data_IF_595754903222
#
_entry.id   IF_595754903222
#
_cell.length_a   1.000
_cell.length_b   1.000
_cell.length_c   1.000
_cell.angle_alpha   90.00
_cell.angle_beta   90.00
_cell.angle_gamma   90.00
#
_symmetry.space_group_name_H-M   'P 1'
#
loop_
_entity.id
_entity.type
_entity.pdbx_description
1 polymer ?
#
# COMPACT_ATOMS: atom_id res chain seq x y z
N UNK A 1 7.34 28.02 9.09
CA UNK A 1 7.88 28.70 7.78
C UNK A 1 8.36 27.61 6.44
N UNK A 2 7.73 27.98 5.30
CA UNK A 2 8.10 26.92 4.22
C UNK A 2 9.87 26.61 4.03
N UNK A 3 10.06 25.27 4.44
CA UNK A 3 11.44 25.80 3.97
C UNK A 3 12.15 26.12 2.56
N UNK A 4 13.49 26.54 2.35
CA UNK A 4 13.99 27.02 1.02
C UNK A 4 13.82 25.60 0.10
N UNK A 5 14.47 24.35 0.15
CA UNK A 5 14.67 23.16 -0.18
C UNK A 5 12.93 22.85 -1.21
N UNK A 6 11.84 23.17 -0.39
CA UNK A 6 10.80 22.73 -0.74
C UNK A 6 10.31 24.27 -1.88
N UNK A 7 10.67 25.49 -1.63
CA UNK A 7 10.48 26.59 -1.95
C UNK A 7 11.14 26.41 -3.44
N UNK A 8 12.40 26.31 -3.62
CA UNK A 8 13.42 25.55 -4.40
C UNK A 8 12.74 24.41 -5.62
N UNK A 9 12.13 23.06 -5.11
CA UNK A 9 11.51 22.41 -5.79
C UNK A 9 10.44 22.59 -6.60
N UNK A 10 9.47 23.72 -5.90
CA UNK A 10 8.18 24.20 -5.99
C UNK A 10 8.45 25.18 -7.37
N UNK A 11 9.09 25.99 -7.55
CA UNK A 11 9.94 27.40 -8.58
C UNK A 11 10.11 26.11 -9.58
N UNK A 12 11.15 25.32 -9.26
CA UNK A 12 11.25 24.33 -9.95
C UNK A 12 10.57 23.49 -11.30
N UNK A 13 9.50 23.22 -10.50
CA UNK A 13 7.93 22.37 -11.13
C UNK A 13 7.05 23.29 -11.56
N UNK A 14 6.84 24.22 -10.82
CA UNK A 14 5.57 24.93 -11.28
C UNK A 14 5.60 26.21 -12.13
N UNK A 15 6.72 26.93 -12.11
CA UNK A 15 7.82 28.19 -12.48
C UNK A 15 6.97 29.32 -11.16
N UNK A 16 6.45 28.94 -10.13
CA UNK A 16 5.94 30.28 -9.52
C UNK A 16 6.12 29.99 -7.81
N UNK A 17 5.84 30.86 -7.32
CA UNK A 17 6.34 30.65 -5.57
C UNK A 17 5.44 29.95 -4.92
N UNK A 18 5.13 29.26 -3.90
CA UNK A 18 4.58 28.81 -2.76
C UNK A 18 4.16 29.84 -1.49
N UNK A 19 2.93 30.29 -1.57
CA UNK A 19 2.18 31.48 -0.54
C UNK A 19 1.70 30.63 0.89
N UNK A 20 1.25 29.46 0.93
CA UNK A 20 0.81 29.09 2.05
C UNK A 20 1.65 27.25 1.92
N UNK A 21 1.58 26.90 3.21
CA UNK A 21 2.17 25.54 3.70
C UNK A 21 1.32 25.51 4.96
N UNK A 22 0.53 23.86 4.96
CA UNK A 22 -0.08 23.67 6.29
C UNK A 22 0.32 21.95 6.38
N UNK A 23 1.18 21.83 6.90
CA UNK A 23 1.43 20.50 7.30
C UNK A 23 0.30 19.44 7.49
N UNK A 24 0.58 18.24 6.79
CA UNK A 24 -0.81 17.79 7.42
C UNK A 24 -0.09 16.49 8.07
N UNK A 25 -1.09 16.21 9.49
CA UNK A 25 -0.30 14.40 10.19
C UNK A 25 -1.04 13.54 9.43
N UNK A 26 -0.18 12.37 9.38
CA UNK A 26 -0.39 11.38 8.62
C UNK A 26 0.33 10.24 7.93
N UNK A 27 1.27 11.05 7.23
CA UNK A 27 2.55 10.37 6.84
C UNK A 27 3.85 9.55 7.74
N UNK A 28 3.31 8.38 7.86
CA UNK A 28 4.36 7.55 9.14
C UNK A 28 5.78 7.62 8.38
N UNK A 29 5.77 8.11 7.00
CA UNK A 29 7.21 7.61 6.24
C UNK A 29 7.97 8.95 5.88
N UNK A 30 6.61 10.11 5.59
CA UNK A 30 7.09 11.37 4.64
C UNK A 30 6.54 12.33 5.17
N UNK A 31 7.13 13.94 5.01
CA UNK A 31 6.72 14.77 5.78
C UNK A 31 5.42 15.52 4.53
N UNK A 32 4.17 15.63 4.77
CA UNK A 32 3.24 15.93 3.78
C UNK A 32 2.90 17.35 4.16
N UNK A 33 2.94 17.68 3.28
CA UNK A 33 2.05 19.03 3.38
C UNK A 33 0.90 19.63 2.22
N UNK A 34 -0.08 19.84 2.77
CA UNK A 34 -1.03 20.86 2.14
C UNK A 34 -0.26 21.76 1.12
N UNK A 35 -0.15 22.43 0.14
CA UNK A 35 0.42 23.81 -0.81
C UNK A 35 -1.00 24.74 -1.38
N UNK A 36 -0.44 25.98 -0.99
CA UNK A 36 -1.33 27.00 -2.06
C UNK A 36 -0.35 27.95 -2.72
N UNK A 37 -0.20 27.59 -4.33
CA UNK A 37 0.44 28.24 -4.92
C UNK A 37 -0.13 30.00 -5.37
N UNK A 38 0.81 30.64 -5.85
CA UNK A 38 0.40 32.08 -6.31
C UNK A 38 -0.96 32.31 -7.29
N UNK A 39 -1.22 31.78 -7.82
CA UNK A 39 -2.37 31.12 -8.46
C UNK A 39 -3.26 30.66 -8.53
N UNK A 40 -3.37 30.10 -6.73
CA UNK A 40 -4.60 29.87 -6.09
C UNK A 40 -4.43 28.08 -6.43
N UNK A 41 -4.24 27.74 -7.05
CA UNK A 41 -3.66 25.99 -7.33
C UNK A 41 -3.30 25.45 -5.56
N UNK A 42 -3.94 24.43 -5.68
CA UNK A 42 -3.67 23.63 -4.26
C UNK A 42 -2.84 22.13 -4.44
N UNK A 43 -1.86 21.78 -3.45
CA UNK A 43 -1.37 20.19 -3.95
C UNK A 43 -1.11 20.01 -3.00
N UNK A 44 -0.82 18.71 -3.19
CA UNK A 44 -0.10 17.44 -1.34
C UNK A 44 1.20 17.91 -2.21
N UNK A 45 2.28 18.25 -1.08
CA UNK A 45 3.47 17.85 -0.98
C UNK A 45 3.75 16.40 -0.21
N UNK A 46 4.86 15.83 -0.95
CA UNK A 46 5.49 14.65 0.29
C UNK A 46 7.10 14.76 -0.07
N UNK A 47 7.94 14.78 1.23
CA UNK A 47 8.84 15.00 1.09
C UNK A 47 9.80 13.74 2.14
N UNK A 48 11.06 12.83 1.70
CA UNK A 48 11.16 11.69 1.93
C UNK A 48 12.43 11.07 1.45
N UNK A 49 12.95 10.34 1.13
CA UNK A 49 14.07 9.16 0.71
C UNK A 49 13.25 8.69 -0.29
N UNK A 50 12.22 7.85 -0.66
CA UNK A 50 11.39 6.80 -1.11
C UNK A 50 10.43 7.85 -2.68
N UNK A 51 10.23 8.81 -2.47
CA UNK A 51 9.01 9.87 -3.06
C UNK A 51 9.41 9.41 -4.58
N UNK A 52 10.35 8.91 -4.95
CA UNK A 52 11.05 9.05 -6.31
C UNK A 52 10.64 7.46 -6.84
N UNK A 53 10.43 6.41 -5.77
CA UNK A 53 9.39 5.24 -6.21
C UNK A 53 8.10 5.45 -5.70
N UNK A 54 7.49 5.98 -4.85
CA UNK A 54 6.44 5.86 -4.46
C UNK A 54 5.98 6.86 -6.19
N UNK A 55 6.46 7.74 -6.54
CA UNK A 55 5.65 8.71 -7.93
C UNK A 55 5.66 7.31 -9.12
N UNK A 56 6.96 6.77 -9.39
CA UNK A 56 6.74 5.56 -10.02
C UNK A 56 5.44 4.42 -9.92
N UNK A 57 5.20 4.37 -8.24
CA UNK A 57 4.33 3.25 -8.07
C UNK A 57 2.94 3.95 -8.59
N UNK A 58 3.09 5.21 -8.14
CA UNK A 58 1.25 6.20 -8.74
C UNK A 58 1.33 6.11 -9.70
N UNK A 59 2.16 6.63 -10.82
CA UNK A 59 2.01 6.26 -11.98
C UNK A 59 1.81 5.20 -12.59
N UNK A 60 2.29 4.12 -12.30
CA UNK A 60 1.96 2.41 -12.77
C UNK A 60 0.36 2.16 -12.48
N UNK A 61 -0.40 2.50 -11.27
CA UNK A 61 -1.67 2.20 -10.88
C UNK A 61 -2.18 3.72 -11.47
N UNK A 62 -2.27 4.80 -12.19
CA UNK A 62 -2.82 5.55 -13.06
C UNK A 62 -3.20 4.62 -14.31
N UNK A 63 -1.68 4.42 -14.84
CA UNK A 63 -1.21 3.42 -16.21
C UNK A 63 -2.55 2.49 -16.08
N UNK A 64 -2.92 1.75 -15.10
CA UNK A 64 -4.13 0.65 -15.35
C UNK A 64 -5.91 1.58 -15.49
N UNK A 65 -5.68 2.70 -15.52
CA UNK A 65 -6.53 2.98 -15.34
C UNK A 65 -7.50 3.43 -13.76
N UNK A 66 -7.62 2.53 -12.86
CA UNK A 66 -7.56 2.15 -11.85
C UNK A 66 -6.76 3.65 -10.64
N UNK A 67 -7.88 4.54 -9.76
CA UNK A 67 -7.98 5.94 -9.46
C UNK A 67 -6.65 6.36 -8.48
N UNK A 68 -5.44 7.07 -8.52
CA UNK A 68 -4.59 7.52 -7.76
C UNK A 68 -4.27 8.95 -8.12
N UNK A 69 -3.68 9.66 -7.14
CA UNK A 69 -3.55 11.32 -7.25
C UNK A 69 -2.71 11.58 -8.28
N UNK A 70 -3.08 12.09 -9.38
CA UNK A 70 -2.61 12.65 -10.46
C UNK A 70 -1.04 13.02 -9.95
N UNK A 71 0.36 12.70 -10.73
CA UNK A 71 1.41 12.67 -10.11
C UNK A 71 2.00 14.31 -10.83
N UNK A 72 2.09 15.81 -9.80
CA UNK A 72 2.28 16.92 -10.86
C UNK A 72 3.65 16.79 -11.09
N UNK A 73 4.49 16.39 -10.37
CA UNK A 73 5.78 16.66 -10.28
C UNK A 73 6.55 16.07 -9.49
N UNK A 74 7.77 15.99 -9.65
CA UNK A 74 9.03 15.92 -8.72
C UNK A 74 10.27 16.46 -8.79
N UNK A 75 10.96 16.83 -7.54
CA UNK A 75 12.30 17.47 -7.62
C UNK A 75 13.01 16.83 -6.25
N UNK A 76 13.82 16.86 -6.23
CA UNK A 76 14.95 16.15 -5.26
C UNK A 76 13.91 15.23 -4.22
N UNK A 77 13.80 15.36 -3.19
CA UNK A 77 13.16 14.45 -2.25
C UNK A 77 11.83 14.89 -2.23
N UNK A 78 11.09 16.01 -2.87
CA UNK A 78 10.20 16.43 -2.80
C UNK A 78 8.95 15.62 -3.75
N UNK A 79 7.54 14.73 -3.95
CA UNK A 79 6.51 14.42 -5.05
C UNK A 79 5.72 15.60 -4.36
N UNK A 80 4.89 16.27 -5.93
CA UNK A 80 3.91 16.98 -6.11
C UNK A 80 2.50 16.49 -6.27
N UNK A 81 1.56 16.17 -5.49
CA UNK A 81 0.24 15.37 -6.11
C UNK A 81 -0.86 16.12 -5.87
N UNK A 82 -1.88 15.90 -6.99
CA UNK A 82 -3.56 16.83 -6.84
C UNK A 82 -3.60 16.73 -5.57
N UNK A 83 -4.39 18.04 -4.83
CA UNK A 83 -4.38 17.93 -3.60
C UNK A 83 -6.14 17.36 -4.16
N UNK A 84 -6.89 16.26 -3.21
CA UNK A 84 -8.01 15.39 -3.37
C UNK A 84 -9.09 16.18 -2.66
N UNK A 85 -10.23 16.87 -2.90
CA UNK A 85 -10.92 17.53 -1.74
C UNK A 85 -12.11 15.88 -1.15
N UNK A 86 -11.34 15.40 0.42
CA UNK A 86 -11.69 14.94 0.94
C UNK A 86 -13.40 14.83 1.47
N UNK A 87 -14.11 13.60 1.30
CA UNK A 87 -15.10 13.87 2.12
C UNK A 87 -15.65 12.06 2.85
N UNK A 88 -16.62 12.83 3.28
CA UNK A 88 -16.97 11.06 3.93
C UNK A 88 -17.25 9.59 3.12
N UNK A 89 -17.06 8.35 3.16
CA UNK A 89 -17.81 7.73 2.24
C UNK A 89 -18.92 7.41 1.80
N UNK A 90 -19.04 7.36 0.89
CA UNK A 90 -20.26 6.91 0.60
C UNK A 90 -20.56 5.43 0.03
N UNK A 91 -21.64 4.85 0.29
CA UNK A 91 -21.82 3.69 -0.93
C UNK A 91 -21.17 3.81 -2.53
N UNK A 92 -21.52 4.97 -3.07
CA UNK A 92 -20.73 5.19 -4.50
C UNK A 92 -19.52 5.46 -4.05
N UNK A 93 -19.18 5.74 -3.76
CA UNK A 93 -17.58 6.10 -3.26
C UNK A 93 -16.68 4.71 -2.86
N UNK A 94 -17.45 3.88 -2.07
CA UNK A 94 -16.51 2.35 -2.05
C UNK A 94 -17.51 1.62 -2.86
N UNK A 95 -17.93 1.59 -4.18
CA UNK A 95 -17.95 1.18 -5.41
C UNK A 95 -16.52 1.38 -6.20
N UNK A 96 -16.91 2.70 -6.44
CA UNK A 96 -15.53 3.16 -7.14
C UNK A 96 -14.28 2.91 -6.82
N UNK A 97 -14.40 2.79 -5.50
CA UNK A 97 -13.02 1.83 -4.67
C UNK A 97 -12.37 0.61 -5.22
N UNK A 98 -14.14 -0.33 -5.43
CA UNK A 98 -13.81 -1.89 -5.62
C UNK A 98 -13.67 -1.87 -7.27
N UNK A 99 -13.91 -1.03 -7.89
CA UNK A 99 -13.75 -0.48 -9.57
C UNK A 99 -12.25 -0.29 -9.76
N UNK A 100 -11.83 0.68 -9.14
CA UNK A 100 -10.27 0.87 -9.25
C UNK A 100 -9.46 -0.24 -9.01
N UNK A 101 -9.63 -0.70 -7.68
CA UNK A 101 -9.09 -2.06 -7.19
C UNK A 101 -9.12 -3.60 -8.36
N UNK A 102 -10.37 -3.18 -8.78
CA UNK A 102 -10.55 -4.66 -10.22
C UNK A 102 -10.02 -4.20 -11.03
N UNK A 103 -9.78 -2.85 -11.63
CA UNK A 103 -8.67 -2.18 -12.55
C UNK A 103 -7.29 -2.81 -12.33
N UNK A 104 -7.02 -2.38 -11.32
CA UNK A 104 -5.44 -2.48 -11.05
C UNK A 104 -5.08 -3.96 -10.83
N UNK A 105 -5.59 -4.43 -10.38
CA UNK A 105 -5.66 -5.84 -11.12
C UNK A 105 -5.66 -7.05 -11.91
N UNK A 106 -6.28 -6.12 -12.72
CA UNK A 106 -6.01 -6.77 -14.05
C UNK A 106 -4.54 -6.68 -14.61
N UNK A 107 -3.97 -5.81 -14.49
CA UNK A 107 -2.85 -5.60 -14.92
C UNK A 107 -1.55 -6.91 -14.51
N UNK A 108 -1.00 -7.79 -15.24
CA UNK A 108 -0.21 -8.67 -14.89
C UNK A 108 1.22 -8.53 -15.24
N UNK A 109 2.25 -9.07 -14.39
CA UNK A 109 3.80 -9.10 -14.80
C UNK A 109 4.03 -10.61 -15.05
N UNK A 110 5.66 -9.98 -15.47
CA UNK A 110 6.22 -11.45 -15.60
C UNK A 110 6.58 -12.27 -14.14
N UNK A 111 6.88 -11.40 -13.71
CA UNK A 111 7.39 -11.99 -12.30
C UNK A 111 7.02 -11.44 -10.74
N UNK A 112 6.87 -12.33 -9.92
CA UNK A 112 6.10 -11.41 -8.33
C UNK A 112 7.40 -10.86 -7.92
N UNK A 113 7.29 -9.38 -7.47
CA UNK A 113 8.07 -8.32 -7.09
C UNK A 113 7.63 -7.07 -7.74
N UNK A 114 8.83 -6.22 -7.53
CA UNK A 114 8.89 -4.92 -8.16
C UNK A 114 10.20 -4.64 -8.27
N UNK A 115 10.35 -3.85 -9.01
CA UNK A 115 11.70 -3.28 -9.93
C UNK A 115 12.84 -2.67 -8.82
N UNK A 116 12.17 -2.51 -7.76
CA UNK A 116 13.36 -1.90 -6.57
C UNK A 116 12.66 -2.26 -5.05
N UNK A 117 13.28 -2.71 -4.28
CA UNK A 117 13.02 -2.51 -2.60
C UNK A 117 12.43 -1.24 -2.32
N UNK A 118 11.71 -1.49 -1.49
CA UNK A 118 10.96 -0.25 -0.70
C UNK A 118 10.81 -0.70 0.90
N UNK A 119 10.34 0.41 1.73
CA UNK A 119 10.47 0.77 2.97
C UNK A 119 9.22 0.86 3.74
N UNK A 120 8.84 0.35 4.89
CA UNK A 120 7.19 1.29 5.62
C UNK A 120 8.78 1.96 6.77
N UNK A 121 8.86 3.04 7.41
CA UNK A 121 9.92 3.31 8.11
C UNK A 121 11.17 2.84 8.18
N UNK A 122 11.30 2.32 9.50
CA UNK A 122 12.79 1.34 9.71
C UNK A 122 12.46 -0.04 9.32
N UNK A 123 11.60 -0.49 7.97
CA UNK A 123 11.25 -1.73 8.01
C UNK A 123 11.43 -1.82 6.06
N UNK A 124 12.33 -2.60 5.82
CA UNK A 124 12.73 -2.90 4.34
C UNK A 124 11.73 -3.86 3.88
N UNK A 125 11.30 -3.56 2.84
CA UNK A 125 10.44 -4.35 2.11
C UNK A 125 11.36 -4.47 0.71
N UNK A 126 11.03 -6.07 0.63
CA UNK A 126 12.31 -6.83 -0.26
C UNK A 126 10.90 -7.12 -1.60
N UNK A 127 11.71 -6.80 -2.76
CA UNK A 127 10.98 -6.95 -3.82
C UNK A 127 11.28 -7.71 -5.13
N UNK A 128 12.98 -8.42 -5.06
CA UNK A 128 13.43 -9.67 -5.30
C UNK A 128 12.92 -10.06 -6.81
N UNK A 129 13.30 -10.14 -7.66
CA UNK A 129 11.58 -11.06 -8.76
C UNK A 129 11.82 -12.33 -8.30
N UNK A 130 10.66 -13.14 -8.30
CA UNK A 130 10.59 -14.13 -7.99
C UNK A 130 9.36 -15.00 -8.77
N UNK A 131 9.71 -15.94 -9.59
CA UNK A 131 8.39 -16.63 -10.55
C UNK A 131 7.62 -17.57 -9.44
N UNK A 132 7.69 -18.01 -8.29
CA UNK A 132 7.10 -18.46 -7.49
C UNK A 132 6.48 -18.03 -6.84
N UNK A 133 5.45 -17.85 -6.25
CA UNK A 133 4.55 -17.32 -5.43
C UNK A 133 5.34 -17.66 -3.79
N UNK A 134 4.71 -19.24 -3.85
CA UNK A 134 5.41 -19.53 -2.21
C UNK A 134 6.70 -18.67 -1.80
N UNK A 135 7.43 -19.16 -2.91
CA UNK A 135 9.08 -18.63 -2.87
C UNK A 135 9.11 -17.18 -2.22
N UNK A 136 8.28 -16.09 -3.02
CA UNK A 136 8.15 -14.70 -3.15
C UNK A 136 7.58 -14.60 -1.61
N UNK A 137 6.60 -15.05 -1.38
CA UNK A 137 5.65 -14.97 -0.33
C UNK A 137 6.53 -15.02 1.01
N UNK A 138 6.78 -16.62 1.46
CA UNK A 138 7.66 -17.59 2.05
C UNK A 138 9.06 -16.82 2.69
N UNK A 139 9.38 -16.27 1.55
CA UNK A 139 10.98 -15.61 1.59
C UNK A 139 10.96 -14.27 1.75
N UNK A 140 10.29 -13.35 0.81
CA UNK A 140 10.54 -12.08 0.98
C UNK A 140 9.52 -11.46 1.81
N UNK A 141 8.47 -12.03 2.37
CA UNK A 141 7.48 -11.18 2.80
C UNK A 141 7.64 -11.52 4.35
N UNK A 142 7.59 -12.80 4.70
CA UNK A 142 7.19 -13.65 6.35
C UNK A 142 8.91 -13.82 6.36
N UNK A 143 9.28 -14.28 6.01
CA UNK A 143 10.80 -14.64 6.13
C UNK A 143 11.73 -13.60 6.72
N UNK A 144 11.73 -12.58 5.96
CA UNK A 144 12.17 -11.52 5.97
C UNK A 144 12.22 -10.20 7.28
N UNK A 145 10.94 -10.62 7.63
CA UNK A 145 10.48 -10.14 8.80
C UNK A 145 10.29 -10.75 10.17
N UNK A 146 10.75 -11.95 10.55
CA UNK A 146 11.43 -12.77 11.36
C UNK A 146 12.08 -11.95 12.25
N UNK A 147 12.97 -10.80 12.15
CA UNK A 147 13.97 -10.35 13.11
C UNK A 147 12.49 -9.62 13.93
N UNK A 148 13.25 -9.90 15.17
CA UNK A 148 12.48 -9.67 16.72
C UNK A 148 11.02 -10.38 16.90
N UNK A 149 10.46 -11.71 16.11
CA UNK A 149 9.38 -12.08 16.47
C UNK A 149 9.96 -12.94 17.47
N UNK A 150 8.94 -13.80 18.38
CA UNK A 150 8.97 -14.46 19.38
C UNK A 150 9.97 -16.02 18.77
N UNK A 151 10.78 -16.75 19.89
CA UNK A 151 11.63 -17.92 18.89
C UNK A 151 10.51 -18.91 18.86
N UNK A 152 9.27 -18.92 19.37
CA UNK A 152 8.19 -20.36 19.34
C UNK A 152 7.44 -20.25 18.25
N UNK A 153 6.93 -18.60 18.25
CA UNK A 153 6.35 -17.81 17.16
C UNK A 153 6.87 -17.97 15.82
N UNK A 154 8.48 -17.96 15.59
CA UNK A 154 9.24 -17.72 14.56
C UNK A 154 9.15 -19.21 13.75
N UNK A 155 9.47 -20.09 14.75
CA UNK A 155 8.70 -22.04 14.80
C UNK A 155 7.84 -22.41 13.51
N UNK A 156 6.99 -21.53 13.73
CA UNK A 156 5.72 -21.68 13.63
C UNK A 156 5.31 -21.02 12.48
N UNK A 157 5.88 -19.83 12.18
CA UNK A 157 6.28 -19.13 11.13
C UNK A 157 6.95 -19.93 9.81
N UNK A 158 8.34 -20.77 10.38
CA UNK A 158 8.94 -21.17 8.85
C UNK A 158 7.77 -22.61 8.75
N UNK A 159 7.05 -23.64 9.64
CA UNK A 159 6.11 -24.37 9.28
C UNK A 159 5.24 -23.86 8.49
N UNK A 160 4.73 -22.67 8.42
CA UNK A 160 3.52 -22.14 7.53
C UNK A 160 4.29 -21.85 6.31
N UNK A 161 5.25 -21.56 5.97
CA UNK A 161 6.16 -20.96 4.75
C UNK A 161 6.45 -22.03 4.19
N UNK A 162 6.39 -23.62 4.77
CA UNK A 162 6.89 -24.95 4.17
C UNK A 162 5.71 -25.10 3.78
N UNK A 163 4.58 -24.69 3.80
CA UNK A 163 3.03 -25.51 3.94
C UNK A 163 2.27 -24.44 3.16
N UNK A 164 3.48 -23.26 2.59
CA UNK A 164 2.22 -22.53 1.67
C UNK A 164 1.60 -22.68 0.30
N UNK A 165 2.24 -24.25 -0.13
CA UNK A 165 1.88 -24.63 -1.54
C UNK A 165 0.70 -25.31 -1.06
N UNK A 166 0.31 -25.80 0.12
CA UNK A 166 -1.06 -26.48 0.26
C UNK A 166 -1.73 -25.48 0.67
N UNK A 167 -1.45 -24.52 1.26
CA UNK A 167 -2.74 -23.02 1.68
C UNK A 167 -2.90 -22.17 0.61
N UNK A 168 -2.11 -21.79 -0.13
CA UNK A 168 -2.28 -21.22 -1.32
C UNK A 168 -2.00 -21.68 -2.67
N UNK A 169 -3.29 -21.27 -4.12
CA UNK A 169 -3.08 -21.62 -5.14
C UNK A 169 -2.15 -20.30 -5.79
N UNK A 170 -1.74 -21.21 -7.03
CA UNK A 170 -0.38 -20.10 -7.90
C UNK A 170 -1.22 -18.77 -8.08
N UNK A 171 -1.45 -18.12 -8.09
CA UNK A 171 -2.08 -16.91 -7.87
C UNK A 171 -1.57 -15.85 -9.63
N UNK A 172 -2.44 -15.22 -10.08
CA UNK A 172 -1.80 -14.31 -11.21
C UNK A 172 -0.81 -13.19 -10.65
N UNK A 173 0.01 -12.56 -11.36
CA UNK A 173 1.21 -11.89 -10.62
C UNK A 173 0.50 -10.46 -11.27
N UNK A 174 -0.19 -10.29 -9.88
CA UNK A 174 -1.26 -8.86 -10.31
C UNK A 174 -0.83 -7.70 -9.79
N UNK A 175 -0.52 -6.30 -10.90
CA UNK A 175 -0.27 -4.95 -9.62
C UNK A 175 -1.33 -5.03 -8.67
N UNK A 176 -0.87 -4.77 -7.66
CA UNK A 176 -1.03 -4.34 -6.10
C UNK A 176 -0.64 -3.50 -5.64
N UNK A 177 -1.68 -2.55 -5.18
CA UNK A 177 -1.66 -1.68 -4.37
C UNK A 177 -0.09 -1.77 -3.33
N UNK A 178 -0.51 -2.56 -2.39
CA UNK A 178 0.04 -3.46 -1.85
C UNK A 178 0.58 -2.38 -0.14
N UNK A 179 -0.22 -1.93 -0.29
CA UNK A 179 -0.66 -1.26 1.01
C UNK A 179 -2.16 -1.07 1.38
N UNK A 180 -3.10 -1.73 1.20
CA UNK A 180 -4.42 -1.17 1.27
C UNK A 180 -5.35 -1.66 2.23
N UNK A 181 -5.11 -0.46 2.98
CA UNK A 181 -6.00 -0.77 4.20
C UNK A 181 -7.19 0.72 4.29
N UNK A 182 -8.06 1.14 4.96
CA UNK A 182 -8.78 2.26 4.77
C UNK A 182 -8.27 3.65 4.58
N UNK A 183 -7.28 4.06 5.50
CA UNK A 183 -6.43 4.79 5.39
C UNK A 183 -5.75 5.47 4.54
N UNK A 184 -5.63 4.42 3.86
CA UNK A 184 -4.66 4.77 2.48
C UNK A 184 -5.60 4.87 0.76
N UNK A 185 -6.90 5.38 1.44
CA UNK A 185 -8.33 5.71 0.51
C UNK A 185 -8.96 6.64 0.39
N UNK A 186 -8.86 7.39 -0.22
CA UNK A 186 -9.81 8.88 -0.02
C UNK A 186 -10.88 9.12 -0.75
N UNK A 187 -11.77 9.18 0.05
CA UNK A 187 -12.85 9.41 -0.51
C UNK A 187 -13.31 10.71 -1.16
N UNK A 188 -14.00 11.18 -1.96
CA UNK A 188 -14.13 12.50 -2.26
C UNK A 188 -15.69 12.57 -2.79
N UNK A 189 -16.60 13.63 -2.50
CA UNK A 189 -17.69 13.76 -3.55
C UNK A 189 -18.33 12.80 -5.17
N UNK A 190 -16.92 12.73 -5.61
CA UNK A 190 -17.44 11.78 -6.95
C UNK A 190 -16.98 10.52 -7.35
N UNK A 191 -15.56 10.22 -6.55
CA UNK A 191 -14.69 9.04 -6.61
C UNK A 191 -13.93 8.57 -5.18
N UNK A 192 -13.32 7.28 -5.03
CA UNK A 192 -12.11 7.22 -4.44
C UNK A 192 -11.03 6.85 -5.32
N UNK A 193 -9.96 7.41 -3.87
CA UNK A 193 -8.74 7.31 -4.86
C UNK A 193 -8.11 6.70 -3.95
N UNK A 194 -6.41 5.34 -4.41
CA UNK A 194 -5.60 4.91 -4.01
C UNK A 194 -4.23 5.42 -3.75
N UNK A 195 -4.02 5.68 -2.40
CA UNK A 195 -2.92 6.58 -2.04
C UNK A 195 -1.96 5.67 -1.45
N UNK A 196 -0.81 6.49 -1.11
CA UNK A 196 0.64 5.74 -0.68
C UNK A 196 0.46 4.31 -0.91
N UNK A 197 1.03 4.08 -1.83
CA UNK A 197 1.00 2.57 -2.18
C UNK A 197 2.44 2.17 -2.04
N UNK A 198 2.82 0.26 -1.94
CA UNK A 198 3.61 -0.08 -1.83
C UNK A 198 3.88 -1.25 -2.88
N UNK A 199 3.43 -0.64 -4.24
CA UNK A 199 3.06 -2.20 -5.31
C UNK A 199 4.29 -2.79 -5.49
N UNK A 200 3.58 -3.73 -5.60
CA UNK A 200 4.68 -5.00 -6.10
C UNK A 200 3.45 -5.65 -7.17
N UNK A 201 3.98 -6.38 -8.43
CA UNK A 201 3.34 -7.99 -8.33
C UNK A 201 2.64 -8.85 -7.60
N UNK A 202 1.78 -9.52 -7.05
CA UNK A 202 1.42 -10.49 -6.18
C UNK A 202 0.43 -11.03 -6.78
N UNK A 203 -0.27 -11.47 -5.28
CA UNK A 203 -1.97 -12.20 -5.37
C UNK A 203 -2.72 -11.02 -5.12
N UNK A 204 -3.91 -10.63 -5.95
CA UNK A 204 -4.56 -10.38 -5.75
C UNK A 204 -5.27 -9.95 -3.95
N UNK A 205 -5.37 -10.92 -3.51
CA UNK A 205 -5.82 -11.55 -2.55
C UNK A 205 -5.12 -10.55 -1.02
N UNK A 206 -3.70 -10.45 -1.20
CA UNK A 206 -3.31 -9.37 -0.79
C UNK A 206 -3.84 -8.41 -0.34
N UNK A 207 -4.25 -7.42 -1.46
CA UNK A 207 -5.05 -5.95 -0.78
C UNK A 207 -6.33 -6.28 -0.29
N UNK A 208 -7.09 -7.33 -0.69
CA UNK A 208 -8.10 -7.42 -0.03
C UNK A 208 -7.94 -7.71 1.18
N UNK A 209 -7.16 -8.65 1.87
CA UNK A 209 -6.38 -9.59 3.14
C UNK A 209 -6.00 -8.15 4.04
N UNK A 210 -5.39 -7.09 3.63
CA UNK A 210 -5.16 -5.53 4.23
C UNK A 210 -6.38 -4.70 4.59
N UNK A 211 -7.47 -4.89 3.44
CA UNK A 211 -8.60 -4.36 3.63
C UNK A 211 -9.32 -4.56 4.43
N UNK A 212 -9.45 -6.16 4.74
CA UNK A 212 -10.11 -6.69 6.12
C UNK A 212 -9.48 -6.68 7.27
N UNK A 213 -8.06 -5.80 7.50
CA UNK A 213 -7.56 -6.30 8.82
C UNK A 213 -8.18 -5.53 10.44
N UNK A 214 -8.82 -4.25 9.81
CA UNK A 214 -9.40 -3.23 10.40
C UNK A 214 -10.49 -2.63 10.10
N UNK A 215 -11.08 -3.31 9.04
CA UNK A 215 -12.42 -2.75 8.11
C UNK A 215 -12.98 -3.65 8.05
N UNK A 216 -14.13 -3.69 7.36
CA UNK A 216 -15.14 -4.61 7.06
C UNK A 216 -15.80 -3.74 5.53
N UNK A 217 -15.22 -3.70 4.45
CA UNK A 217 -15.84 -3.12 3.41
C UNK A 217 -16.85 -3.45 3.11
N UNK A 218 -18.05 -2.35 2.74
CA UNK A 218 -19.77 -2.59 2.65
C UNK A 218 -19.97 -3.35 1.28
N UNK A 219 -21.18 -3.76 0.88
CA UNK A 219 -21.62 -4.65 0.16
C UNK A 219 -21.05 -3.97 -1.43
N UNK A 220 -21.39 -2.59 -1.26
CA UNK A 220 -20.90 -1.60 -2.43
C UNK A 220 -19.68 -1.72 -2.95
N UNK A 221 -18.61 -2.21 -1.93
CA UNK A 221 -16.89 -2.56 -2.59
C UNK A 221 -17.25 -3.66 -3.19
N UNK A 222 -17.80 -4.79 -2.88
CA UNK A 222 -17.90 -5.93 -3.96
C UNK A 222 -18.90 -5.67 -5.29
N UNK A 223 -20.05 -4.83 -4.86
CA UNK A 223 -20.67 -4.48 -6.48
C UNK A 223 -19.72 -3.83 -7.42
N UNK A 224 -18.60 -3.27 -6.87
CA UNK A 224 -17.47 -3.00 -7.50
C UNK A 224 -16.39 -3.69 -8.37
N UNK A 225 -15.38 -4.11 -7.24
CA UNK A 225 -14.55 -5.35 -7.26
C UNK A 225 -15.19 -6.19 -8.56
N UNK A 226 -16.14 -7.09 -8.34
CA UNK A 226 -16.70 -7.99 -8.18
C UNK A 226 -16.87 -9.36 -7.10
N UNK A 227 -16.50 -10.54 -8.22
CA UNK A 227 -16.32 -11.86 -6.72
C UNK A 227 -14.82 -12.30 -7.22
N UNK A 228 -14.11 -12.09 -5.80
CA UNK A 228 -13.13 -13.00 -5.34
C UNK A 228 -13.11 -14.37 -5.42
N UNK A 229 -11.99 -15.24 -5.99
CA UNK A 229 -11.82 -16.04 -6.16
C UNK A 229 -11.95 -17.33 -4.94
N UNK A 230 -12.95 -18.20 -5.17
CA UNK A 230 -13.71 -19.30 -4.04
C UNK A 230 -12.16 -19.51 -2.91
N UNK A 231 -12.83 -19.32 -1.99
CA UNK A 231 -12.14 -19.84 -1.44
C UNK A 231 -11.08 -18.42 -0.01
N UNK A 232 -10.89 -17.23 -0.69
CA UNK A 232 -10.17 -16.51 -0.33
C UNK A 232 -10.24 -15.45 0.95
N UNK A 233 -11.58 -16.06 1.65
CA UNK A 233 -11.06 -15.70 3.14
C UNK A 233 -10.85 -16.98 4.34
N UNK A 234 -10.29 -18.14 3.93
CA UNK A 234 -9.20 -18.78 4.27
C UNK A 234 -8.14 -19.02 4.45
N UNK A 235 -7.85 -18.18 3.05
CA UNK A 235 -6.05 -17.94 2.77
C UNK A 235 -5.87 -16.65 3.47
N UNK A 236 -6.93 -15.58 4.03
CA UNK A 236 -6.94 -14.22 4.17
C UNK A 236 -6.16 -14.21 5.58
N UNK A 237 -5.91 -15.37 6.45
CA UNK A 237 -4.79 -14.92 7.51
C UNK A 237 -3.60 -14.83 6.99
N UNK A 238 -3.66 -16.08 6.10
CA UNK A 238 -1.82 -16.11 5.71
C UNK A 238 -1.33 -14.78 4.91
N UNK A 239 -2.42 -13.98 4.65
CA UNK A 239 -2.08 -12.39 4.00
C UNK A 239 -1.83 -11.29 4.80
N UNK A 240 -2.58 -11.35 6.20
CA UNK A 240 -2.61 -10.47 6.97
C UNK A 240 -1.62 -10.78 8.30
N UNK A 241 -0.55 -11.76 7.92
CA UNK A 241 0.29 -12.01 9.17
C UNK A 241 1.87 -11.04 8.30
N UNK A 242 1.50 -10.92 7.04
CA UNK A 242 2.41 -9.83 6.69
C UNK A 242 2.47 -8.25 7.28
N UNK A 243 1.53 -8.03 7.31
CA UNK A 243 1.15 -6.48 7.90
C UNK A 243 1.62 -6.98 9.40
N UNK A 244 0.98 -7.99 10.31
CA UNK A 244 1.08 -8.05 11.61
C UNK A 244 2.25 -7.82 11.85
N UNK A 245 3.39 -8.51 10.78
CA UNK A 245 4.77 -8.47 11.20
C UNK A 245 5.34 -7.45 10.46
N UNK A 246 5.03 -6.86 10.29
CA UNK A 246 5.06 -5.04 9.24
C UNK A 246 4.98 -4.26 10.93
N UNK A 247 3.82 -4.10 11.49
CA UNK A 247 3.66 -3.70 12.78
C UNK A 247 4.16 -4.20 13.84
N UNK A 248 4.67 -5.00 13.75
CA UNK A 248 5.59 -5.54 15.48
C UNK A 248 6.78 -5.31 15.20
N UNK A 249 7.88 -5.20 13.65
CA UNK A 249 8.33 -4.40 13.42
C UNK A 249 8.75 -2.84 13.89
N UNK A 250 7.35 -2.31 13.25
CA UNK A 250 7.68 -1.39 13.41
C UNK A 250 7.42 -0.61 14.93
N UNK A 251 6.27 -0.97 15.45
CA UNK A 251 5.61 -0.36 16.86
C UNK A 251 6.04 -1.62 17.99
N UNK A 252 6.29 -2.79 17.87
CA UNK A 252 7.27 -3.77 18.26
C UNK A 252 6.06 -4.35 19.57
N UNK A 253 6.28 -5.33 20.84
CA UNK A 253 6.02 -6.56 21.52
C UNK A 253 3.90 -6.27 21.44
N UNK A 254 3.44 -5.29 21.70
CA UNK A 254 2.17 -4.86 21.26
C UNK A 254 1.37 -5.66 20.03
N UNK A 255 2.04 -6.12 18.77
CA UNK A 255 1.61 -7.06 17.79
C UNK A 255 2.08 -8.44 17.87
N UNK A 256 2.36 -9.24 18.80
CA UNK A 256 2.82 -10.30 19.18
C UNK A 256 1.32 -11.25 18.86
N UNK A 257 0.51 -10.58 19.95
CA UNK A 257 -0.74 -11.34 19.95
C UNK A 257 -1.74 -11.30 18.99
N UNK A 258 -1.19 -10.29 18.03
CA UNK A 258 -1.75 -10.61 16.23
C UNK A 258 -1.04 -11.54 15.37
N UNK A 259 0.00 -11.43 15.36
CA UNK A 259 1.08 -12.45 14.67
C UNK A 259 0.61 -13.94 14.96
N UNK A 260 0.90 -14.31 16.83
CA UNK A 260 0.01 -15.57 17.25
C UNK A 260 -1.14 -15.69 16.88
N UNK A 261 -2.31 -14.66 16.79
CA UNK A 261 -3.74 -15.08 16.32
C UNK A 261 -3.65 -15.56 14.72
N UNK A 262 -3.44 -15.06 14.05
CA UNK A 262 -2.58 -15.47 12.85
C UNK A 262 -2.70 -16.99 12.34
N UNK A 263 -1.56 -17.18 13.37
CA UNK A 263 -1.01 -18.76 13.14
C UNK A 263 -1.35 -19.94 13.62
N UNK A 264 -2.25 -19.06 15.10
CA UNK A 264 -3.09 -20.14 15.59
C UNK A 264 -4.61 -21.22 14.43
N UNK A 265 -5.04 -19.26 14.11
CA UNK A 265 -6.09 -19.34 12.83
C UNK A 265 -5.99 -20.36 11.69
N UNK A 266 -4.24 -20.65 11.14
CA UNK A 266 -3.91 -21.08 10.24
C UNK A 266 -3.43 -22.77 10.46
N UNK A 267 -3.57 -22.92 12.25
CA UNK A 267 -3.09 -24.19 12.63
C UNK A 267 -1.79 -24.96 12.90
N UNK A 268 -0.90 -23.93 12.78
CA UNK A 268 0.33 -23.92 13.37
C UNK A 268 0.97 -23.45 14.29
#
# INVERSE_FOLDING_TARGET
MIPDDLRTAIRHVFGQPVVAAQRLHGGDLSDVSFLTLEDGQSLVSKSGPLTAVESRMLLAIAQTGARSPQVLGSYGPHLFLEALPEAAPTPAGWRDLGQSLGQLHRTTGAHFGWQEDYAFGSVPIRNTPETSWFAFWGENRLRALSKGVPVDLRKRLDVLIERLPELLPDPPKALLHGDLWVGNAVFTPRHAFLIDPACYFGDPEVDLAMLHLFATPPDAFWEGYGTPATGWQQRMPVYQLWPALVHLRLFGAGYVGMVDSRLTSLGV
#
